data_IF_834187031007
#
_entry.id   IF_834187031007
#
_cell.length_a   1.000
_cell.length_b   1.000
_cell.length_c   1.000
_cell.angle_alpha   90.00
_cell.angle_beta   90.00
_cell.angle_gamma   90.00
#
_symmetry.space_group_name_H-M   'P 1'
#
loop_
_entity.id
_entity.type
_entity.pdbx_description
1 polymer ?
#
# COMPACT_ATOMS: atom_id res chain seq x y z
N UNK A 1 -20.16 -11.61 10.31
CA UNK A 1 -21.08 -10.94 9.60
C UNK A 1 -20.21 -10.00 9.40
N UNK A 2 -19.35 -10.31 8.19
CA UNK A 2 -18.50 -8.96 7.75
C UNK A 2 -19.65 -7.63 7.62
N UNK A 3 -19.67 -6.61 7.57
CA UNK A 3 -19.86 -5.40 7.28
C UNK A 3 -19.43 -5.11 6.30
N UNK A 4 -20.58 -4.10 5.55
CA UNK A 4 -20.42 -3.87 4.23
C UNK A 4 -21.00 -2.20 4.10
N UNK A 5 -19.49 -1.53 3.86
CA UNK A 5 -19.94 -0.08 4.22
C UNK A 5 -20.03 -0.06 2.51
N UNK A 6 -21.03 1.02 2.60
CA UNK A 6 -21.46 2.15 1.20
C UNK A 6 -20.60 3.24 0.65
N UNK A 7 -20.10 3.05 -0.81
CA UNK A 7 -19.05 4.03 -1.12
C UNK A 7 -20.16 4.74 -2.67
N UNK A 8 -20.58 5.85 -2.18
CA UNK A 8 -20.71 6.78 -3.39
C UNK A 8 -19.89 7.53 -4.26
N UNK A 9 -20.20 7.57 -5.59
CA UNK A 9 -19.75 8.13 -6.57
C UNK A 9 -20.51 8.90 -7.57
N UNK A 10 -19.52 10.33 -7.85
CA UNK A 10 -20.54 11.23 -8.97
C UNK A 10 -19.72 10.91 -10.18
N UNK A 11 -20.27 10.50 -11.41
CA UNK A 11 -19.66 10.18 -12.94
C UNK A 11 -19.76 11.02 -13.81
N UNK A 12 -19.14 11.48 -14.48
CA UNK A 12 -19.89 12.06 -15.78
C UNK A 12 -20.46 11.02 -16.28
N UNK A 13 -21.83 11.47 -17.27
CA UNK A 13 -22.33 10.22 -18.07
C UNK A 13 -21.61 9.42 -19.48
N UNK A 14 -20.50 10.39 -19.68
CA UNK A 14 -19.20 9.79 -20.91
C UNK A 14 -18.62 8.90 -20.22
N UNK A 15 -18.06 9.10 -19.06
CA UNK A 15 -17.45 7.85 -18.34
C UNK A 15 -18.19 6.98 -17.89
N UNK A 16 -19.37 6.92 -17.40
CA UNK A 16 -20.38 5.77 -16.92
C UNK A 16 -20.87 5.02 -18.32
N UNK A 17 -21.01 5.29 -19.39
CA UNK A 17 -20.90 4.84 -20.69
C UNK A 17 -19.62 3.84 -21.20
N UNK A 18 -18.44 4.27 -20.77
CA UNK A 18 -17.36 3.56 -21.19
C UNK A 18 -17.42 2.36 -20.32
N UNK A 19 -17.76 2.70 -18.77
CA UNK A 19 -17.66 2.05 -17.73
C UNK A 19 -18.73 0.95 -18.13
N UNK A 20 -19.83 1.09 -18.45
CA UNK A 20 -21.31 0.38 -18.60
C UNK A 20 -20.86 -0.46 -19.57
N UNK A 21 -20.27 -0.40 -20.63
CA UNK A 21 -19.62 -1.16 -22.09
C UNK A 21 -18.64 -1.90 -21.65
N UNK A 22 -17.42 -1.63 -21.20
CA UNK A 22 -16.36 -2.39 -20.34
C UNK A 22 -16.98 -3.31 -19.45
N UNK A 23 -17.84 -3.38 -18.24
CA UNK A 23 -18.37 -4.14 -17.91
C UNK A 23 -19.60 -5.32 -18.14
N UNK A 24 -20.30 -4.60 -19.23
CA UNK A 24 -20.39 -5.70 -20.48
C UNK A 24 -19.69 -6.67 -20.70
N UNK A 25 -18.39 -6.08 -21.89
CA UNK A 25 -17.54 -6.96 -22.05
C UNK A 25 -17.09 -8.07 -21.10
N UNK A 26 -16.83 -7.33 -20.15
CA UNK A 26 -16.26 -8.62 -19.06
C UNK A 26 -17.08 -9.72 -18.46
N UNK A 27 -18.87 -9.46 -18.57
CA UNK A 27 -19.55 -10.34 -18.21
C UNK A 27 -20.04 -9.87 -16.88
N UNK A 28 -19.95 -8.78 -16.25
CA UNK A 28 -19.94 -8.42 -15.01
C UNK A 28 -20.88 -7.66 -14.81
N UNK A 29 -21.69 -6.96 -13.93
CA UNK A 29 -22.74 -5.74 -13.73
C UNK A 29 -21.47 -4.80 -13.35
N UNK A 30 -21.87 -3.33 -13.27
CA UNK A 30 -20.99 -2.35 -13.40
C UNK A 30 -20.75 -1.93 -11.92
N UNK A 31 -21.49 -1.86 -11.36
CA UNK A 31 -20.62 -2.00 -9.43
C UNK A 31 -19.83 -2.88 -9.35
N UNK A 32 -19.62 -4.33 -9.73
CA UNK A 32 -18.46 -5.44 -9.37
C UNK A 32 -17.16 -4.91 -10.11
N UNK A 33 -17.74 -4.65 -11.40
CA UNK A 33 -16.26 -4.41 -12.37
C UNK A 33 -15.49 -3.28 -12.00
N UNK A 34 -15.84 -1.94 -11.24
CA UNK A 34 -15.78 -0.89 -11.08
C UNK A 34 -14.98 -1.13 -9.54
N UNK A 35 -15.57 -1.94 -8.63
CA UNK A 35 -14.85 -2.35 -7.29
C UNK A 35 -14.09 -3.14 -7.53
N UNK A 36 -13.47 -4.20 -8.27
CA UNK A 36 -12.62 -5.09 -8.83
C UNK A 36 -11.76 -4.36 -9.07
N UNK A 37 -11.40 -3.27 -10.02
CA UNK A 37 -10.54 -2.25 -10.68
C UNK A 37 -9.75 -1.78 -9.68
N UNK A 38 -10.82 -0.86 -8.90
CA UNK A 38 -10.37 -0.30 -7.89
C UNK A 38 -9.60 -0.75 -6.82
N UNK A 39 -10.28 -1.78 -6.15
CA UNK A 39 -9.14 -2.77 -5.22
C UNK A 39 -8.27 -3.21 -6.14
N UNK A 40 -7.72 -3.76 -7.14
CA UNK A 40 -6.85 -4.02 -7.99
C UNK A 40 -5.67 -3.02 -8.05
N UNK A 41 -6.10 -2.06 -8.20
CA UNK A 41 -5.35 -0.72 -8.84
C UNK A 41 -4.67 -0.16 -7.25
N UNK A 42 -5.66 0.01 -6.05
CA UNK A 42 -4.69 0.19 -5.01
C UNK A 42 -4.04 -1.03 -4.43
N UNK A 43 -4.19 -2.25 -4.75
CA UNK A 43 -3.09 -3.17 -3.98
C UNK A 43 -1.94 -3.13 -4.73
N UNK A 44 -1.81 -2.79 -6.29
CA UNK A 44 -0.65 -2.58 -7.09
C UNK A 44 -0.11 -1.62 -6.78
N UNK A 45 -0.63 0.02 -6.34
CA UNK A 45 0.03 0.66 -5.63
C UNK A 45 0.62 0.86 -4.15
N UNK A 46 0.08 -0.27 -3.88
CA UNK A 46 0.19 -0.68 -1.93
C UNK A 46 1.62 -1.61 -2.43
N UNK A 47 1.77 -2.67 -3.66
CA UNK A 47 2.91 -3.23 -3.64
C UNK A 47 3.90 -2.42 -4.25
N UNK A 48 3.86 -1.18 -4.75
CA UNK A 48 4.95 -0.97 -5.29
C UNK A 48 5.53 0.17 -4.37
N UNK A 49 4.80 0.56 -3.12
CA UNK A 49 5.22 1.13 -2.00
C UNK A 49 5.96 0.13 -0.73
N UNK A 50 6.00 -1.24 -1.41
CA UNK A 50 6.47 -2.07 -0.55
C UNK A 50 7.58 -3.05 -0.86
N UNK A 51 7.85 -2.76 -2.39
CA UNK A 51 8.80 -3.36 -3.57
C UNK A 51 10.02 -2.54 -3.56
N UNK A 52 11.39 -2.86 -3.28
CA UNK A 52 12.57 -1.57 -3.12
C UNK A 52 13.14 -2.69 -4.72
N UNK A 53 13.17 -1.95 -5.57
CA UNK A 53 13.92 -2.30 -6.81
C UNK A 53 15.21 -1.71 -6.59
N UNK A 54 16.16 -2.99 -6.58
CA UNK A 54 18.14 -1.96 -6.40
C UNK A 54 18.24 -2.49 -7.25
N UNK A 55 19.51 -1.88 -7.71
CA UNK A 55 20.22 -2.00 -8.88
C UNK A 55 21.59 -3.01 -8.05
N UNK A 56 22.42 -3.44 -9.17
CA UNK A 56 23.39 -5.08 -8.34
C UNK A 56 24.53 -4.03 -7.46
N UNK A 57 24.47 -2.94 -7.51
CA UNK A 57 25.41 -1.87 -6.69
C UNK A 57 24.87 -1.59 -5.30
N UNK A 58 23.72 -1.02 -5.07
CA UNK A 58 22.85 -0.72 -3.99
C UNK A 58 22.04 -2.40 -3.42
N UNK A 59 22.26 -3.53 -3.76
CA UNK A 59 22.00 -4.95 -3.57
C UNK A 59 23.49 -4.90 -2.97
N UNK A 60 24.56 -5.31 -3.58
CA UNK A 60 25.88 -5.51 -2.77
C UNK A 60 26.21 -4.53 -1.74
N UNK A 61 25.89 -3.15 -1.38
CA UNK A 61 25.82 -2.10 -0.26
C UNK A 61 25.03 -2.71 0.81
N UNK A 62 23.57 -2.90 0.28
CA UNK A 62 22.45 -3.48 1.44
C UNK A 62 22.86 -4.94 1.84
N UNK A 63 23.68 -5.90 1.41
CA UNK A 63 24.27 -7.02 1.74
C UNK A 63 25.17 -6.61 2.36
N UNK A 64 26.03 -5.75 2.24
CA UNK A 64 27.85 -5.62 2.74
C UNK A 64 26.75 -4.72 4.04
N UNK A 65 25.99 -4.36 4.60
CA UNK A 65 25.31 -3.77 5.59
C UNK A 65 24.33 -4.34 6.36
N UNK A 66 24.16 -5.42 6.06
CA UNK A 66 23.27 -6.21 6.85
C UNK A 66 24.51 -7.56 7.29
N UNK A 67 25.58 -8.21 6.83
CA UNK A 67 26.53 -8.70 6.97
C UNK A 67 27.49 -8.14 8.51
N UNK A 68 27.50 -6.83 8.44
CA UNK A 68 28.09 -6.15 9.10
C UNK A 68 28.22 -6.03 10.81
N UNK A 69 28.77 -6.38 11.66
CA UNK A 69 28.68 -6.50 12.77
C UNK A 69 27.78 -5.34 13.46
N UNK A 70 26.60 -5.41 14.31
CA UNK A 70 26.24 -4.65 14.90
C UNK A 70 27.26 -3.79 15.55
N UNK A 71 27.01 -2.30 15.16
CA UNK A 71 28.12 -1.50 15.74
C UNK A 71 27.14 -0.80 17.03
N UNK A 72 27.85 -0.28 18.19
CA UNK A 72 27.22 0.65 19.04
C UNK A 72 27.07 1.86 18.67
N UNK A 73 25.92 2.14 18.82
CA UNK A 73 24.90 3.40 18.36
C UNK A 73 24.17 4.20 19.94
N UNK A 74 25.01 5.05 20.79
CA UNK A 74 24.19 5.28 21.61
C UNK A 74 23.40 6.46 21.33
N UNK A 75 23.05 6.94 20.09
CA UNK A 75 22.11 7.50 20.11
C UNK A 75 20.56 6.70 19.95
N UNK A 76 20.87 5.25 19.02
CA UNK A 76 20.31 4.67 18.77
C UNK A 76 19.63 4.05 20.18
N UNK A 77 20.52 3.24 21.19
CA UNK A 77 19.97 3.38 22.53
C UNK A 77 19.40 4.09 23.27
N UNK A 78 19.84 5.71 22.93
CA UNK A 78 19.25 6.60 23.68
C UNK A 78 17.31 6.82 23.08
N UNK A 79 17.22 6.64 21.82
CA UNK A 79 15.99 6.77 21.26
C UNK A 79 15.19 5.66 21.60
N UNK A 80 15.97 4.50 21.93
CA UNK A 80 14.97 2.46 22.27
C UNK A 80 14.51 3.13 23.90
N UNK A 81 15.64 4.03 24.32
CA UNK A 81 15.07 4.12 25.64
C UNK A 81 14.18 5.34 25.97
N UNK A 82 13.88 6.06 25.27
CA UNK A 82 12.81 7.26 25.35
C UNK A 82 11.35 6.86 25.52
N UNK A 83 11.07 7.18 26.61
CA UNK A 83 9.29 6.25 26.90
C UNK A 83 8.80 7.17 25.81
N UNK A 84 7.57 6.37 25.31
CA UNK A 84 6.81 6.96 23.97
C UNK A 84 6.01 7.94 24.50
N UNK A 85 5.61 8.87 23.55
CA UNK A 85 4.90 9.56 23.96
C UNK A 85 3.68 9.61 24.69
N UNK A 86 2.97 8.52 24.36
CA UNK A 86 1.36 7.59 24.83
C UNK A 86 1.86 6.49 25.88
N UNK A 87 3.08 6.35 26.46
CA UNK A 87 2.82 5.45 27.71
C UNK A 87 2.24 6.37 29.19
N UNK A 88 2.59 7.99 28.95
CA UNK A 88 1.92 8.64 30.31
C UNK A 88 1.01 8.62 30.62
N UNK A 89 -0.42 7.68 29.97
CA UNK A 89 -1.58 7.60 29.98
C UNK A 89 -2.49 6.44 30.64
N UNK A 90 -1.85 6.09 31.81
CA UNK A 90 -2.71 5.88 33.17
C UNK A 90 -2.87 6.39 34.52
#
# INVERSE_FOLDING_TARGET
MASTDIINLRVPPEQKAIIDLAAALAGKNRTAFILEHAVRSAEELLLEKSHFQLSTAQWNAFQAALDAPVRDNPALKRLLATPAPWDDGE
#
